data_IF_015455480889
#
_entry.id   IF_015455480889
#
_cell.length_a   1.000
_cell.length_b   1.000
_cell.length_c   1.000
_cell.angle_alpha   90.00
_cell.angle_beta   90.00
_cell.angle_gamma   90.00
#
_symmetry.space_group_name_H-M   'P 1'
#
loop_
_entity.id
_entity.type
_entity.pdbx_description
1 polymer ?
#
# COMPACT_ATOMS: atom_id res chain seq x y z
N UNK A 1 -0.43 -42.78 -26.23
CA UNK A 1 -0.81 -41.23 -26.87
C UNK A 1 -2.12 -41.36 -25.67
N UNK A 2 -2.90 -42.00 -25.16
CA UNK A 2 -4.09 -41.61 -24.46
C UNK A 2 -3.83 -42.07 -23.04
N UNK A 3 -2.87 -42.62 -22.48
CA UNK A 3 -2.78 -42.95 -21.12
C UNK A 3 -1.67 -41.76 -20.36
N UNK A 4 -1.08 -41.35 -21.34
CA UNK A 4 0.42 -39.90 -21.07
C UNK A 4 -0.95 -38.92 -20.98
N UNK A 5 -1.65 -38.98 -21.76
CA UNK A 5 -2.41 -37.54 -21.72
C UNK A 5 -3.24 -37.71 -19.89
N UNK A 6 -4.22 -38.70 -19.82
CA UNK A 6 -4.55 -39.00 -19.16
C UNK A 6 -4.09 -38.79 -17.34
N UNK A 7 -2.30 -39.04 -17.58
CA UNK A 7 -1.98 -39.27 -16.16
C UNK A 7 -1.46 -37.37 -16.30
N UNK A 8 -1.47 -36.76 -17.40
CA UNK A 8 -1.26 -35.19 -17.60
C UNK A 8 -2.51 -34.61 -16.87
N UNK A 9 -3.25 -34.84 -17.50
CA UNK A 9 -4.90 -34.42 -16.92
C UNK A 9 -4.86 -34.76 -15.43
N UNK A 10 -4.78 -35.77 -15.15
CA UNK A 10 -4.55 -36.27 -13.46
C UNK A 10 -3.48 -35.54 -12.63
N UNK A 11 -2.31 -35.14 -13.01
CA UNK A 11 -1.68 -34.10 -12.62
C UNK A 11 -1.75 -32.79 -12.65
N UNK A 12 -2.60 -32.01 -13.14
CA UNK A 12 -3.06 -30.77 -13.59
C UNK A 12 -4.24 -30.94 -12.71
N UNK A 13 -4.73 -31.55 -12.18
CA UNK A 13 -6.06 -31.64 -11.48
C UNK A 13 -5.93 -31.52 -9.75
N UNK A 14 -4.84 -32.65 -9.95
CA UNK A 14 -4.05 -32.82 -7.94
C UNK A 14 -3.68 -31.19 -7.83
N UNK A 15 -3.00 -30.43 -8.45
CA UNK A 15 -1.71 -29.24 -8.31
C UNK A 15 -2.47 -28.39 -8.33
N UNK A 16 -4.37 -28.40 -8.92
CA UNK A 16 -5.21 -27.35 -8.95
C UNK A 16 -5.68 -27.71 -7.74
N UNK A 17 -6.40 -28.79 -7.00
CA UNK A 17 -6.96 -29.00 -5.63
C UNK A 17 -5.90 -28.61 -4.52
N UNK A 18 -4.91 -28.92 -4.87
CA UNK A 18 -4.06 -28.26 -3.68
C UNK A 18 -3.10 -26.66 -3.06
N UNK A 19 -3.54 -25.97 -4.64
CA UNK A 19 -3.12 -25.16 -4.46
C UNK A 19 -4.65 -24.20 -4.04
N UNK A 20 -5.74 -25.01 -4.03
CA UNK A 20 -7.24 -24.39 -3.77
C UNK A 20 -7.28 -24.13 -2.41
N UNK A 21 -6.90 -25.34 -1.36
CA UNK A 21 -6.61 -25.72 0.01
C UNK A 21 -6.33 -24.67 0.20
N UNK A 22 -4.57 -24.65 -0.55
CA UNK A 22 -3.71 -23.67 0.35
C UNK A 22 -4.27 -22.09 0.52
N UNK A 23 -5.37 -21.63 -0.46
CA UNK A 23 -5.78 -20.67 -0.60
C UNK A 23 -6.90 -20.21 0.58
N UNK A 24 -7.95 -21.53 0.59
CA UNK A 24 -8.65 -21.16 1.56
C UNK A 24 -8.49 -21.42 2.79
N UNK A 25 -7.33 -22.12 3.48
CA UNK A 25 -6.91 -22.03 4.40
C UNK A 25 -6.38 -20.75 5.27
N UNK A 26 -5.66 -19.68 4.05
CA UNK A 26 -4.75 -18.37 4.18
C UNK A 26 -6.35 -17.17 4.50
N UNK A 27 -7.34 -17.61 3.60
CA UNK A 27 -8.73 -16.61 4.05
C UNK A 27 -9.28 -17.21 5.03
N UNK A 28 -9.35 -18.37 5.68
CA UNK A 28 -10.25 -18.60 7.32
C UNK A 28 -9.21 -17.68 8.24
N UNK A 29 -7.64 -17.87 7.60
CA UNK A 29 -6.79 -17.12 9.08
C UNK A 29 -6.67 -15.89 8.88
N UNK A 30 -7.09 -15.50 7.46
CA UNK A 30 -7.17 -13.80 7.74
C UNK A 30 -8.49 -13.54 8.28
N UNK A 31 -9.47 -14.13 8.21
CA UNK A 31 -10.92 -13.63 8.23
C UNK A 31 -10.92 -13.53 10.11
N UNK A 32 -10.04 -14.77 10.63
CA UNK A 32 -9.56 -15.33 12.01
C UNK A 32 -8.94 -14.02 12.74
N UNK A 33 -8.02 -13.24 12.07
CA UNK A 33 -7.18 -12.38 12.74
C UNK A 33 -7.44 -11.17 11.61
N UNK A 34 -8.55 -10.77 11.41
CA UNK A 34 -8.61 -9.67 11.43
C UNK A 34 -8.66 -8.41 11.80
N UNK A 35 -9.07 -8.57 12.99
CA UNK A 35 -9.37 -7.73 14.18
C UNK A 35 -7.76 -7.05 13.99
N UNK A 36 -6.91 -8.30 14.69
CA UNK A 36 -5.40 -7.74 15.23
C UNK A 36 -4.72 -7.47 13.80
N UNK A 37 -4.93 -7.89 12.82
CA UNK A 37 -4.18 -7.08 11.44
C UNK A 37 -4.58 -6.04 11.53
N UNK A 38 -6.10 -5.34 11.31
CA UNK A 38 -6.61 -4.42 10.88
C UNK A 38 -5.79 -3.04 11.97
N UNK A 39 -6.11 -3.06 13.75
CA UNK A 39 -5.56 -2.74 14.28
C UNK A 39 -4.43 -1.87 14.37
N UNK A 40 -3.04 -3.26 14.02
CA UNK A 40 -1.69 -3.09 13.84
C UNK A 40 -1.65 -2.29 12.97
N UNK A 41 -2.47 -2.71 11.44
CA UNK A 41 -2.11 -2.03 10.27
C UNK A 41 -2.08 -0.34 10.17
N UNK A 42 -3.86 0.07 10.94
CA UNK A 42 -4.31 1.40 11.50
C UNK A 42 -3.07 1.93 12.32
N UNK A 43 -2.70 1.43 13.41
CA UNK A 43 -1.54 2.42 14.01
C UNK A 43 -0.15 2.45 13.37
N UNK A 44 0.29 1.53 12.49
CA UNK A 44 1.40 2.04 11.57
C UNK A 44 1.19 3.18 10.55
N UNK A 45 -0.63 3.29 10.06
CA UNK A 45 -0.56 4.32 9.23
C UNK A 45 -0.58 5.39 9.75
N UNK A 46 -1.71 5.82 10.97
CA UNK A 46 -1.69 6.62 11.76
C UNK A 46 -0.20 7.55 12.42
N UNK A 47 0.50 6.37 12.65
CA UNK A 47 2.10 7.03 12.71
C UNK A 47 2.82 6.96 11.87
N UNK A 48 2.78 6.64 11.22
CA UNK A 48 3.27 7.07 9.35
C UNK A 48 2.59 8.72 9.18
N UNK A 49 1.09 8.44 8.85
CA UNK A 49 1.07 10.17 8.68
C UNK A 49 1.10 11.49 9.68
N UNK A 50 1.44 10.72 10.63
CA UNK A 50 1.39 11.98 11.71
C UNK A 50 2.81 12.50 12.13
N UNK A 51 3.51 11.64 11.68
CA UNK A 51 5.07 12.13 11.78
C UNK A 51 5.46 12.77 10.41
N UNK A 52 5.19 12.22 8.66
CA UNK A 52 4.93 12.65 7.87
C UNK A 52 4.56 14.59 7.97
N UNK A 53 2.96 14.13 8.89
CA UNK A 53 2.05 15.54 8.30
C UNK A 53 3.30 17.03 9.66
N UNK A 54 3.86 15.86 10.24
CA UNK A 54 4.55 17.16 11.55
C UNK A 54 5.94 17.34 10.66
N UNK A 55 6.20 17.01 10.21
CA UNK A 55 7.38 17.56 9.10
C UNK A 55 6.87 18.60 8.15
N UNK A 56 5.80 18.84 7.72
CA UNK A 56 5.16 19.95 7.14
C UNK A 56 4.67 21.03 7.65
N UNK A 57 3.64 20.31 8.78
CA UNK A 57 3.33 21.33 9.72
C UNK A 57 3.74 21.53 10.61
N UNK A 58 3.94 21.04 11.48
CA UNK A 58 4.87 21.64 13.16
C UNK A 58 3.63 21.09 13.82
N UNK A 59 2.76 19.90 13.90
CA UNK A 59 1.49 19.86 14.76
C UNK A 59 1.03 18.23 14.82
N UNK A 60 1.09 17.57 15.41
CA UNK A 60 0.05 15.93 15.53
C UNK A 60 -1.11 16.61 15.65
N UNK A 61 -2.04 17.67 15.78
CA UNK A 61 -2.93 17.62 15.67
C UNK A 61 -3.58 18.12 14.09
N UNK A 62 -4.59 16.86 13.48
CA UNK A 62 -5.00 16.24 12.79
C UNK A 62 -6.09 17.51 12.09
N UNK A 63 -7.08 18.38 12.72
CA UNK A 63 -7.56 19.47 12.90
C UNK A 63 -7.15 20.59 12.06
N UNK A 64 -6.14 20.79 12.34
CA UNK A 64 -4.96 21.87 12.16
C UNK A 64 -4.84 21.42 10.54
N UNK A 65 -4.13 20.29 10.86
CA UNK A 65 -3.75 20.12 9.02
C UNK A 65 -4.74 20.22 7.93
N UNK A 66 -5.82 19.32 8.36
CA UNK A 66 -7.02 19.55 7.74
C UNK A 66 -7.41 21.01 7.30
N UNK A 67 -7.19 21.93 8.10
CA UNK A 67 -7.85 22.92 8.16
C UNK A 67 -6.77 24.02 7.13
N UNK A 68 -5.55 23.52 7.04
CA UNK A 68 -4.62 24.24 5.96
C UNK A 68 -4.95 23.76 4.98
N UNK A 69 -4.56 22.52 4.75
CA UNK A 69 -5.24 21.36 3.63
C UNK A 69 -6.36 21.53 2.91
N UNK A 70 -7.52 22.24 3.60
CA UNK A 70 -8.49 22.60 2.56
C UNK A 70 -8.64 24.49 2.61
N UNK A 71 -7.36 25.30 3.13
CA UNK A 71 -7.62 26.24 2.30
C UNK A 71 -7.46 26.23 1.04
N UNK A 72 -8.46 27.31 0.35
CA UNK A 72 -9.34 27.24 -1.26
C UNK A 72 -8.29 28.01 -1.65
N UNK A 73 -6.61 28.67 -1.18
CA UNK A 73 -5.67 29.42 -2.17
C UNK A 73 -4.69 28.48 -1.77
N UNK A 74 -3.85 28.26 -2.60
CA UNK A 74 -2.48 27.31 -3.17
C UNK A 74 -1.68 28.32 -2.56
N UNK A 75 -1.67 29.54 -2.60
CA UNK A 75 -0.66 30.21 -1.71
C UNK A 75 -0.53 30.32 -0.17
N UNK A 76 -1.73 30.69 0.22
CA UNK A 76 -1.52 30.68 1.57
C UNK A 76 -1.49 29.49 2.34
N UNK A 77 -1.63 28.15 1.60
CA UNK A 77 -1.19 26.71 2.06
C UNK A 77 0.20 26.83 2.39
N UNK A 78 0.93 27.17 0.81
CA UNK A 78 2.32 27.19 0.89
C UNK A 78 3.04 28.91 1.85
N UNK A 79 2.68 29.31 2.21
CA UNK A 79 2.80 30.23 2.99
C UNK A 79 3.12 30.06 4.37
N UNK A 80 1.92 28.98 4.94
CA UNK A 80 2.09 28.46 6.10
C UNK A 80 3.46 27.28 5.90
N UNK A 81 3.29 26.50 4.77
CA UNK A 81 4.40 25.74 4.97
C UNK A 81 5.70 26.40 4.96
N UNK A 82 5.95 27.33 4.08
CA UNK A 82 7.44 28.22 4.45
C UNK A 82 7.75 28.39 5.80
N UNK A 83 6.46 29.13 6.36
CA UNK A 83 6.78 29.93 7.35
C UNK A 83 6.81 29.01 8.88
N UNK A 84 6.10 27.63 8.72
CA UNK A 84 6.92 26.16 9.29
C UNK A 84 7.63 26.13 9.39
N UNK A 85 8.76 26.04 8.58
CA UNK A 85 10.03 25.64 8.48
C UNK A 85 10.80 25.34 8.98
N UNK A 86 11.11 24.02 9.66
CA UNK A 86 12.35 23.82 10.49
C UNK A 86 13.84 24.85 10.08
N UNK A 87 13.83 25.85 11.09
CA UNK A 87 15.18 26.47 11.00
C UNK A 87 16.76 25.91 11.09
N UNK A 88 16.29 24.43 11.45
CA UNK A 88 17.43 23.65 12.02
C UNK A 88 17.43 22.06 11.07
N UNK A 89 18.45 21.41 10.63
CA UNK A 89 18.67 20.08 10.62
C UNK A 89 17.67 19.27 10.87
N UNK A 90 16.50 19.65 12.15
CA UNK A 90 16.01 18.60 13.08
C UNK A 90 15.05 17.86 11.78
N UNK A 91 14.21 18.35 11.18
CA UNK A 91 13.19 17.78 9.73
C UNK A 91 14.12 16.34 9.14
N UNK A 92 15.17 16.31 8.69
CA UNK A 92 16.38 15.68 8.41
C UNK A 92 16.55 14.46 9.36
N UNK A 93 17.09 14.78 10.47
CA UNK A 93 16.84 13.92 11.87
C UNK A 93 15.94 13.29 12.13
N UNK A 94 14.42 13.62 12.52
CA UNK A 94 13.06 12.86 12.37
C UNK A 94 12.99 11.67 11.16
N UNK A 95 13.42 12.68 10.08
CA UNK A 95 13.32 11.49 8.67
C UNK A 95 14.26 10.34 8.99
N UNK A 96 15.25 10.39 8.98
CA UNK A 96 16.50 9.62 9.11
C UNK A 96 16.11 8.57 10.90
N UNK A 97 15.64 9.13 11.80
CA UNK A 97 15.77 8.45 12.75
C UNK A 97 14.32 7.94 13.27
N UNK A 98 13.30 8.36 12.77
CA UNK A 98 12.11 8.00 13.06
C UNK A 98 11.04 7.75 12.17
N UNK A 99 11.13 8.34 10.73
CA UNK A 99 10.29 7.68 9.50
C UNK A 99 10.73 6.85 8.91
N UNK A 100 12.02 6.97 8.74
CA UNK A 100 12.85 5.37 7.72
C UNK A 100 12.96 4.20 8.40
N UNK A 101 13.27 4.00 9.81
CA UNK A 101 13.36 2.95 10.94
C UNK A 101 11.48 2.47 10.97
N UNK A 102 10.58 3.51 10.88
CA UNK A 102 9.35 3.01 11.21
C UNK A 102 8.81 2.36 9.44
N UNK A 103 9.37 3.26 8.37
CA UNK A 103 8.77 2.50 7.08
C UNK A 103 9.53 1.04 7.13
N UNK A 104 10.88 0.75 7.77
CA UNK A 104 11.58 -0.45 7.66
C UNK A 104 10.21 -1.57 8.23
N UNK A 105 10.34 -1.29 9.13
CA UNK A 105 9.13 -2.13 10.83
C UNK A 105 8.00 -2.58 9.99
N UNK A 106 7.13 -1.52 8.97
CA UNK A 106 6.04 -1.35 8.89
C UNK A 106 6.13 -2.18 7.46
N UNK A 107 6.82 -2.16 6.49
CA UNK A 107 7.07 -3.22 5.55
C UNK A 107 7.51 -4.89 5.96
N UNK A 108 8.42 -4.98 6.88
CA UNK A 108 8.32 -6.25 7.66
C UNK A 108 6.86 -6.67 7.91
N UNK A 109 6.36 -6.15 8.35
CA UNK A 109 5.08 -6.50 9.43
C UNK A 109 3.95 -6.90 8.18
N UNK A 110 4.11 -5.87 6.95
CA UNK A 110 2.86 -6.20 6.10
C UNK A 110 3.74 -7.32 5.28
N UNK A 111 4.78 -7.88 4.80
CA UNK A 111 5.71 -8.50 4.97
C UNK A 111 4.89 -10.16 5.13
N UNK A 112 5.20 -9.77 6.60
CA UNK A 112 4.69 -10.91 7.74
C UNK A 112 3.68 -11.32 7.27
N UNK A 113 2.69 -10.64 7.46
CA UNK A 113 0.85 -10.63 7.22
C UNK A 113 0.98 -11.47 5.72
N UNK A 114 1.43 -10.66 4.72
CA UNK A 114 1.04 -11.02 3.13
C UNK A 114 1.90 -12.37 3.11
N UNK A 115 3.19 -13.13 3.79
CA UNK A 115 3.65 -14.42 3.81
C UNK A 115 2.79 -15.49 4.64
N UNK A 116 2.03 -15.17 5.77
CA UNK A 116 0.89 -15.67 6.73
C UNK A 116 -0.44 -16.08 6.20
N UNK A 117 -0.91 -14.84 5.80
CA UNK A 117 -2.87 -14.97 5.17
C UNK A 117 -2.77 -14.13 4.11
N UNK A 118 -2.13 -14.12 3.50
CA UNK A 118 -2.10 -13.32 1.99
C UNK A 118 -2.18 -11.78 1.85
N UNK A 119 -1.98 -11.25 1.32
CA UNK A 119 -2.16 -9.86 1.38
C UNK A 119 -3.37 -9.12 1.63
N UNK A 120 -3.54 -7.96 2.42
CA UNK A 120 -4.75 -7.87 2.97
C UNK A 120 -5.20 -6.72 2.39
N UNK A 121 -5.30 -6.33 1.47
CA UNK A 121 -5.53 -5.37 0.31
C UNK A 121 -6.71 -4.51 0.98
N UNK A 122 -6.97 -3.63 0.92
CA UNK A 122 -8.27 -2.71 1.23
C UNK A 122 -9.80 -3.66 1.26
N UNK A 123 -9.78 -3.90 0.19
CA UNK A 123 -11.15 -4.52 -0.64
C UNK A 123 -11.41 -5.79 0.47
N UNK A 124 -10.50 -6.55 0.42
CA UNK A 124 -10.14 -7.89 1.51
C UNK A 124 -10.65 -7.48 2.77
N UNK A 125 -9.94 -6.71 3.72
CA UNK A 125 -10.36 -5.92 4.50
C UNK A 125 -12.19 -5.68 4.73
N UNK A 126 -11.96 -4.74 4.04
CA UNK A 126 -13.66 -4.40 4.26
C UNK A 126 -14.60 -5.24 3.76
N UNK A 127 -14.02 -6.54 3.58
CA UNK A 127 -15.01 -7.68 3.62
C UNK A 127 -15.30 -8.32 4.51
N UNK A 128 -14.80 -7.95 5.83
CA UNK A 128 -14.51 -8.99 6.87
C UNK A 128 -14.29 -7.77 8.11
N UNK A 129 -14.33 -6.83 8.19
CA UNK A 129 -13.81 -5.90 9.24
C UNK A 129 -14.87 -4.62 9.03
N UNK A 130 -15.88 -4.49 9.83
CA UNK A 130 -17.02 -4.08 9.90
C UNK A 130 -16.80 -2.39 10.63
N UNK A 131 -15.89 -1.88 11.68
CA UNK A 131 -15.55 -0.81 11.54
C UNK A 131 -14.43 0.22 11.23
N UNK A 132 -14.90 1.63 11.10
CA UNK A 132 -14.44 2.41 10.57
C UNK A 132 -12.57 2.08 10.25
N UNK A 133 -12.58 2.77 8.57
CA UNK A 133 -10.44 2.67 8.51
C UNK A 133 -10.69 4.30 8.10
N UNK A 134 -9.58 4.77 8.41
CA UNK A 134 -8.99 6.11 8.26
C UNK A 134 -9.61 6.50 6.62
N UNK A 135 -9.62 7.68 6.27
CA UNK A 135 -10.57 8.12 5.22
C UNK A 135 -9.30 7.63 3.51
N UNK A 136 -8.04 7.82 3.72
CA UNK A 136 -7.09 7.08 2.72
C UNK A 136 -6.35 6.20 3.30
N UNK A 137 -6.90 5.22 4.53
CA UNK A 137 -6.29 3.80 4.56
C UNK A 137 -6.25 3.26 3.25
N UNK A 138 -4.97 2.75 3.18
CA UNK A 138 -4.68 1.71 2.14
C UNK A 138 -2.89 1.37 2.33
N UNK A 139 -3.11 -0.30 2.81
CA UNK A 139 -2.11 -0.92 2.93
C UNK A 139 -1.36 -0.89 1.84
N UNK A 140 -1.44 -0.54 0.73
CA UNK A 140 -0.11 -0.48 -0.21
C UNK A 140 0.93 1.13 0.11
N UNK A 141 0.59 1.37 0.86
CA UNK A 141 1.07 2.83 1.40
C UNK A 141 2.69 2.23 2.12
N UNK A 142 2.34 0.91 2.51
CA UNK A 142 3.85 0.86 3.70
C UNK A 142 4.63 -0.17 2.38
N UNK A 143 4.14 -0.35 1.15
CA UNK A 143 5.39 -0.81 0.54
C UNK A 143 5.73 0.18 -0.41
N UNK A 144 4.92 1.09 -1.16
CA UNK A 144 5.16 2.69 -1.85
C UNK A 144 6.03 3.18 -0.35
N UNK A 145 5.96 3.33 0.62
CA UNK A 145 7.30 3.75 1.44
C UNK A 145 8.24 2.56 1.51
N UNK A 146 8.68 1.85 1.68
CA UNK A 146 9.50 0.84 1.92
C UNK A 146 10.70 1.12 0.85
N UNK A 147 12.02 0.95 1.81
CA UNK A 147 13.10 0.82 1.28
C UNK A 147 13.83 -0.10 0.15
N UNK A 148 14.83 0.25 -0.34
CA UNK A 148 14.71 -0.79 -2.28
C UNK A 148 15.58 -2.13 -1.72
N UNK A 149 16.09 -2.36 -0.18
CA UNK A 149 16.66 -3.67 0.23
C UNK A 149 15.23 -4.14 0.30
N UNK A 150 14.03 -4.08 0.74
CA UNK A 150 13.05 -4.64 0.51
C UNK A 150 11.79 -5.39 -1.17
N UNK A 151 12.51 -4.30 -2.05
CA UNK A 151 11.75 -4.18 -3.34
C UNK A 151 11.85 -5.79 -4.10
N UNK A 152 12.68 -6.98 -3.70
CA UNK A 152 12.92 -8.00 -4.22
C UNK A 152 11.74 -8.73 -3.73
N UNK A 153 11.88 -8.69 -2.33
CA UNK A 153 10.63 -9.40 -1.65
C UNK A 153 9.05 -9.05 -1.70
N UNK A 154 9.21 -7.38 -1.99
CA UNK A 154 7.69 -7.10 -2.25
C UNK A 154 7.34 -7.27 -3.77
N UNK A 155 8.09 -7.36 -5.00
CA UNK A 155 7.78 -7.71 -6.29
C UNK A 155 7.17 -9.34 -5.83
N UNK A 156 7.60 -10.11 -5.54
CA UNK A 156 7.33 -11.44 -5.45
C UNK A 156 6.13 -11.46 -4.53
N UNK A 157 5.89 -10.82 -3.18
CA UNK A 157 4.25 -10.75 -2.74
C UNK A 157 3.49 -10.48 -4.20
N UNK A 158 3.79 -8.92 -4.56
CA UNK A 158 2.47 -8.21 -5.41
C UNK A 158 2.25 -9.04 -6.58
N UNK A 159 3.54 -10.21 -7.28
CA UNK A 159 3.14 -11.03 -8.55
C UNK A 159 2.23 -12.17 -7.82
N UNK A 160 2.31 -12.66 -6.91
CA UNK A 160 1.93 -13.49 -5.75
C UNK A 160 0.14 -13.45 -5.64
N UNK A 161 0.30 -12.42 -5.19
CA UNK A 161 -1.30 -11.95 -4.31
C UNK A 161 -2.12 -11.50 -5.42
N UNK A 162 -1.41 -10.77 -6.80
CA UNK A 162 -1.98 -10.22 -7.95
C UNK A 162 -2.97 -11.46 -8.37
N UNK A 163 -1.99 -12.63 -8.98
CA UNK A 163 -2.21 -14.23 -9.40
C UNK A 163 -3.49 -14.33 -8.39
N UNK A 164 -3.25 -14.81 -7.02
CA UNK A 164 -4.34 -15.26 -6.15
C UNK A 164 -5.34 -14.56 -5.75
N UNK A 165 -5.80 -13.32 -6.73
CA UNK A 165 -6.82 -12.18 -6.45
C UNK A 165 -7.22 -11.97 -5.25
N UNK A 166 -5.89 -11.47 -4.13
CA UNK A 166 -6.06 -10.78 -3.44
C UNK A 166 -5.76 -9.36 -2.96
N UNK A 167 -4.66 -9.01 -4.58
CA UNK A 167 -4.56 -7.97 -4.50
C UNK A 167 -5.04 -7.08 -6.39
N UNK A 168 -5.64 -6.12 -6.22
CA UNK A 168 -6.19 -5.63 -7.35
C UNK A 168 -4.96 -4.86 -8.51
N UNK A 169 -5.18 -4.65 -9.54
CA UNK A 169 -4.71 -4.00 -10.53
C UNK A 169 -3.97 -2.97 -10.40
N UNK A 170 -4.37 -1.82 -9.39
CA UNK A 170 -4.36 -0.40 -9.28
C UNK A 170 -2.85 -0.55 -8.00
N UNK A 171 -3.47 -1.53 -7.10
CA UNK A 171 -2.23 -1.64 -6.16
C UNK A 171 -0.98 -2.69 -6.29
N UNK A 172 -1.36 -3.53 -7.45
CA UNK A 172 -0.21 -4.43 -7.99
C UNK A 172 0.67 -3.21 -8.89
N UNK A 173 0.00 -2.72 -9.77
CA UNK A 173 0.86 -1.31 -10.61
C UNK A 173 1.30 -0.37 -10.01
N UNK A 174 1.12 -0.30 -9.18
CA UNK A 174 1.86 1.06 -7.95
C UNK A 174 2.94 0.71 -7.82
N UNK A 175 2.29 -0.54 -6.75
CA UNK A 175 3.51 -1.10 -6.29
C UNK A 175 5.23 -1.59 -6.63
N UNK A 176 4.53 -2.27 -8.38
CA UNK A 176 5.75 -2.46 -9.54
C UNK A 176 6.32 -1.13 -9.89
N UNK A 177 5.52 -0.21 -10.24
CA UNK A 177 6.42 1.31 -10.70
C UNK A 177 7.11 1.42 -9.79
N UNK A 178 6.75 1.73 -8.64
CA UNK A 178 7.21 2.20 -7.20
C UNK A 178 8.34 1.65 -6.94
N UNK A 179 8.57 -0.11 -6.97
CA UNK A 179 10.04 -1.07 -6.53
C UNK A 179 11.02 -1.05 -8.43
N UNK A 180 10.20 -0.47 -9.30
CA UNK A 180 11.13 -0.42 -10.77
C UNK A 180 12.32 1.32 -10.40
N UNK A 181 11.90 2.03 -9.36
CA UNK A 181 12.72 3.58 -9.01
C UNK A 181 11.47 4.00 -10.09
N UNK A 182 10.70 4.17 -10.04
CA UNK A 182 9.56 4.65 -10.89
C UNK A 182 9.83 5.12 -12.24
N UNK A 183 10.92 4.41 -13.06
CA UNK A 183 11.54 4.60 -14.58
C UNK A 183 10.18 3.83 -15.24
N UNK A 184 9.18 2.78 -15.35
CA UNK A 184 8.52 1.66 -15.59
C UNK A 184 7.20 2.08 -15.71
N UNK A 185 6.87 3.19 -16.71
CA UNK A 185 5.42 3.82 -16.30
C UNK A 185 4.33 2.58 -17.12
N UNK A 186 5.11 1.87 -17.73
CA UNK A 186 4.03 0.61 -18.42
C UNK A 186 3.04 -0.06 -17.28
N UNK A 187 4.11 -0.31 -15.83
CA UNK A 187 3.31 -0.66 -14.84
C UNK A 187 1.90 0.48 -14.38
N UNK A 188 1.78 1.36 -14.36
CA UNK A 188 0.70 2.43 -14.30
C UNK A 188 -0.53 2.14 -15.25
N UNK A 189 0.11 2.34 -16.84
CA UNK A 189 -0.64 2.17 -18.14
C UNK A 189 -1.62 0.84 -18.36
N UNK A 190 -0.88 0.09 -17.55
CA UNK A 190 -1.11 -1.54 -18.08
C UNK A 190 -2.12 -1.95 -17.02
N UNK A 191 -2.12 -1.18 -16.40
CA UNK A 191 -2.72 -1.34 -14.58
C UNK A 191 -4.03 -0.40 -14.35
N UNK A 192 -4.31 0.18 -15.30
CA UNK A 192 -5.59 0.62 -15.29
C UNK A 192 -5.80 2.07 -14.12
N UNK A 193 -4.61 2.92 -14.12
CA UNK A 193 -4.04 3.91 -13.16
C UNK A 193 -4.23 4.98 -14.27
N UNK A 194 -5.30 5.71 -13.45
CA UNK A 194 -6.05 7.26 -14.39
C UNK A 194 -5.25 8.37 -13.68
N UNK A 195 -4.79 9.49 -15.36
CA UNK A 195 -4.09 10.35 -15.08
C UNK A 195 -5.14 11.49 -15.20
N UNK A 196 -4.87 12.22 -14.79
CA UNK A 196 -5.34 13.73 -15.69
C UNK A 196 -4.48 15.12 -15.45
N UNK A 197 -5.29 16.04 -15.68
CA UNK A 197 -3.77 17.27 -15.72
C UNK A 197 -3.98 18.39 -14.25
N UNK A 198 -3.11 18.37 -13.87
CA UNK A 198 -2.86 19.60 -12.99
C UNK A 198 -3.23 20.91 -13.72
N UNK A 199 -3.40 21.97 -12.72
CA UNK A 199 -3.34 23.35 -13.40
C UNK A 199 -2.92 23.92 -14.28
N UNK A 200 -1.45 23.09 -14.63
CA UNK A 200 -0.16 23.78 -15.42
C UNK A 200 -0.74 22.67 -16.77
N UNK A 201 -1.87 21.59 -16.66
CA UNK A 201 -1.97 21.17 -17.80
C UNK A 201 -0.83 19.54 -18.11
N UNK A 202 -0.21 19.31 -17.11
CA UNK A 202 0.67 18.46 -17.02
C UNK A 202 -0.08 16.81 -16.76
N UNK A 203 0.07 15.73 -16.71
CA UNK A 203 -0.51 14.46 -16.68
C UNK A 203 0.20 14.24 -15.37
N UNK A 204 -1.02 14.27 -13.91
CA UNK A 204 -0.44 13.92 -12.66
C UNK A 204 -1.38 12.69 -12.89
N UNK A 205 -0.81 11.81 -11.58
CA UNK A 205 -1.73 10.45 -10.94
C UNK A 205 -3.07 11.27 -10.17
N UNK A 206 -4.33 10.89 -10.24
CA UNK A 206 -5.04 11.28 -9.73
C UNK A 206 -6.04 10.77 -8.97
N UNK A 207 -5.80 9.12 -9.16
CA UNK A 207 -6.57 8.54 -8.33
C UNK A 207 -5.56 6.70 -8.71
N UNK A 208 -5.55 6.01 -7.95
CA UNK A 208 -5.75 4.36 -7.95
C UNK A 208 -6.82 3.94 -7.95
N UNK A 209 -7.24 2.97 -9.37
CA UNK A 209 -8.56 2.66 -9.45
C UNK A 209 -8.75 2.17 -8.68
N UNK A 210 -9.93 2.32 -8.15
CA UNK A 210 -11.26 1.89 -7.35
C UNK A 210 -11.76 0.29 -7.97
N UNK A 211 -10.81 -0.90 -7.22
CA UNK A 211 -10.83 -2.05 -7.68
C UNK A 211 -12.43 -2.60 -7.32
N UNK A 212 -13.16 -2.68 -8.12
CA UNK A 212 -14.56 -2.76 -8.21
C UNK A 212 -14.78 -4.50 -7.64
#
# INVERSE_FOLDING_TARGET
MKKNLLILIFGLIMTFCYSQEKIDIKEEKFKQQIDTIVEELKFNYEYDQALREYIIYKTFDKSITDSIENLENEKDRLNYIFSTNFKSDLAKRIWKEFIHPSDDKFTERLIAISDSVGYPSLKRIKKYYDSELPEEFNPTIFFVHSQEKYWEKINEIAEREFKNGNMGKCDYGYIRWHTSGRKENKYLDENGIKYGANSKGRAVYIQTCEDK
#
